data_IF_712967771605
#
_entry.id   IF_712967771605
#
_cell.length_a   1.000
_cell.length_b   1.000
_cell.length_c   1.000
_cell.angle_alpha   90.00
_cell.angle_beta   90.00
_cell.angle_gamma   90.00
#
_symmetry.space_group_name_H-M   'P 1'
#
loop_
_entity.id
_entity.type
_entity.pdbx_description
1 polymer ?
#
# COMPACT_ATOMS: atom_id res chain seq x y z
N UNK A 1 -29.58 -4.25 -47.18
CA UNK A 1 -27.89 -3.52 -47.55
C UNK A 1 -28.17 -1.99 -47.13
N UNK A 2 -27.50 -1.31 -46.40
CA UNK A 2 -26.65 -1.71 -45.15
C UNK A 2 -26.68 -0.52 -43.95
N UNK A 3 -27.28 -0.37 -42.70
CA UNK A 3 -25.73 -0.78 -42.02
C UNK A 3 -25.53 0.51 -41.30
N UNK A 4 -26.52 1.47 -40.26
CA UNK A 4 -26.50 2.50 -39.50
C UNK A 4 -25.21 1.88 -38.19
N UNK A 5 -24.13 2.48 -38.58
CA UNK A 5 -22.95 2.18 -38.03
C UNK A 5 -23.25 3.28 -36.67
N UNK A 6 -23.43 2.54 -35.86
CA UNK A 6 -23.59 3.56 -34.13
C UNK A 6 -22.09 3.54 -33.76
N UNK A 7 -21.38 4.68 -33.56
CA UNK A 7 -20.57 5.20 -32.43
C UNK A 7 -19.89 4.09 -31.77
N UNK A 8 -19.12 3.23 -31.85
CA UNK A 8 -18.67 2.41 -30.12
C UNK A 8 -18.63 3.40 -29.70
N UNK A 9 -19.35 2.92 -28.30
CA UNK A 9 -19.21 3.46 -27.06
C UNK A 9 -18.16 3.11 -26.66
N UNK A 10 -17.08 4.19 -26.49
CA UNK A 10 -15.44 3.67 -26.06
C UNK A 10 -15.48 4.16 -24.41
N UNK A 11 -15.88 2.89 -23.73
CA UNK A 11 -15.87 2.83 -22.60
C UNK A 11 -14.72 3.41 -22.01
N UNK A 12 -14.13 4.14 -21.59
CA UNK A 12 -13.31 4.11 -20.58
C UNK A 12 -13.20 3.70 -19.65
N UNK A 13 -12.64 3.05 -19.28
CA UNK A 13 -12.19 2.20 -18.26
C UNK A 13 -11.59 2.55 -16.75
N UNK A 14 -11.98 3.80 -16.75
CA UNK A 14 -12.32 4.87 -15.22
C UNK A 14 -12.62 3.44 -14.52
N UNK A 15 -11.71 2.74 -13.81
CA UNK A 15 -11.54 1.81 -12.56
C UNK A 15 -11.79 2.62 -11.51
N UNK A 16 -13.42 3.07 -11.17
CA UNK A 16 -13.35 3.83 -10.26
C UNK A 16 -15.59 3.72 -10.22
N UNK A 17 -15.79 2.97 -9.18
CA UNK A 17 -17.51 3.28 -9.23
C UNK A 17 -17.35 4.71 -8.63
N UNK A 18 -18.57 5.11 -9.80
CA UNK A 18 -18.94 6.91 -9.59
C UNK A 18 -18.89 7.07 -8.53
N UNK A 19 -18.34 7.79 -7.58
CA UNK A 19 -18.80 8.03 -5.94
C UNK A 19 -20.10 8.57 -6.45
N UNK A 20 -21.17 7.95 -6.23
CA UNK A 20 -22.62 8.84 -5.55
C UNK A 20 -21.90 10.01 -4.96
N UNK A 21 -21.88 11.16 -5.82
CA UNK A 21 -21.79 12.28 -4.77
C UNK A 21 -22.62 12.89 -3.88
N UNK A 22 -23.63 11.87 -4.24
CA UNK A 22 -24.12 11.55 -2.83
C UNK A 22 -24.01 10.72 -1.89
N UNK A 23 -22.94 10.77 -1.12
CA UNK A 23 -22.80 9.74 0.14
C UNK A 23 -23.99 10.13 1.11
N UNK A 24 -24.95 8.99 1.67
CA UNK A 24 -26.37 9.19 2.20
C UNK A 24 -25.35 9.54 3.82
N UNK A 25 -24.35 10.30 4.07
CA UNK A 25 -23.23 10.65 5.19
C UNK A 25 -23.77 12.36 5.09
N UNK A 26 -24.12 12.84 6.31
CA UNK A 26 -24.30 14.20 6.22
C UNK A 26 -22.51 14.72 6.28
N UNK A 27 -21.63 15.42 5.91
CA UNK A 27 -20.88 15.95 5.84
C UNK A 27 -20.03 16.39 7.18
N UNK A 28 -21.26 17.12 8.03
CA UNK A 28 -21.17 17.69 8.98
C UNK A 28 -20.95 16.59 9.89
N UNK A 29 -21.59 15.50 10.23
CA UNK A 29 -21.72 14.26 11.17
C UNK A 29 -20.03 13.24 10.69
N UNK A 30 -19.75 13.10 9.51
CA UNK A 30 -18.56 12.77 9.34
C UNK A 30 -17.21 13.36 9.90
N UNK A 31 -17.29 14.41 9.78
CA UNK A 31 -16.29 15.40 10.20
C UNK A 31 -16.03 15.84 11.92
N UNK A 32 -17.51 15.85 12.17
CA UNK A 32 -17.39 16.01 13.69
C UNK A 32 -16.85 15.06 14.65
N UNK A 33 -17.53 13.57 13.82
CA UNK A 33 -17.12 12.11 14.15
C UNK A 33 -15.77 11.88 14.11
N UNK A 34 -15.11 12.42 12.83
CA UNK A 34 -14.06 11.85 13.15
C UNK A 34 -12.87 12.80 14.11
N UNK A 35 -13.12 14.32 13.93
CA UNK A 35 -12.36 15.36 14.96
C UNK A 35 -12.72 14.92 16.56
N UNK A 36 -13.86 14.10 16.55
CA UNK A 36 -14.29 13.86 18.39
C UNK A 36 -13.18 12.72 18.76
N UNK A 37 -13.59 11.42 17.13
CA UNK A 37 -12.27 10.31 17.54
C UNK A 37 -10.98 10.58 17.84
N UNK A 38 -10.63 10.98 17.16
CA UNK A 38 -9.12 11.52 17.25
C UNK A 38 -9.33 12.42 18.73
N UNK A 39 -9.61 13.51 18.94
CA UNK A 39 -9.61 14.18 19.86
C UNK A 39 -9.72 13.05 21.36
N UNK A 40 -10.82 12.74 21.22
CA UNK A 40 -10.87 11.92 22.42
C UNK A 40 -10.08 11.16 22.66
N UNK A 41 -9.65 10.04 21.52
CA UNK A 41 -8.37 9.15 21.71
C UNK A 41 -7.25 9.81 21.69
N UNK A 42 -6.77 11.07 21.71
CA UNK A 42 -5.66 11.61 22.17
C UNK A 42 -5.52 12.23 23.37
N UNK A 43 -6.84 12.93 24.16
CA UNK A 43 -7.24 13.20 25.72
C UNK A 43 -6.72 11.69 26.20
N UNK A 44 -7.41 10.62 25.60
CA UNK A 44 -7.29 9.04 26.55
C UNK A 44 -5.91 8.30 26.40
N UNK A 45 -5.33 8.76 25.40
CA UNK A 45 -3.64 8.28 25.19
C UNK A 45 -3.11 9.15 26.22
N UNK A 46 -3.34 10.76 26.28
CA UNK A 46 -2.19 11.44 26.98
C UNK A 46 -2.45 10.88 28.75
N UNK A 47 -3.47 10.66 29.31
CA UNK A 47 -4.50 10.33 30.41
C UNK A 47 -4.28 9.02 30.90
N UNK A 48 -4.29 8.40 30.24
CA UNK A 48 -4.06 6.84 30.68
C UNK A 48 -2.69 6.04 30.08
N UNK A 49 -1.82 6.61 29.30
CA UNK A 49 -0.79 6.00 28.50
C UNK A 49 0.32 6.61 29.15
N UNK A 50 0.85 6.85 29.89
CA UNK A 50 1.96 7.63 30.64
C UNK A 50 3.23 6.99 30.06
N UNK A 51 3.43 5.61 29.96
CA UNK A 51 4.86 4.98 29.64
C UNK A 51 4.48 3.38 28.33
N UNK A 52 5.44 3.73 27.97
CA UNK A 52 5.77 2.99 26.26
C UNK A 52 5.12 1.30 26.82
N UNK A 53 4.03 0.61 26.00
CA UNK A 53 3.98 -0.59 26.38
C UNK A 53 4.28 -1.53 25.31
N UNK A 54 4.46 -1.02 24.10
CA UNK A 54 4.97 -1.60 23.12
C UNK A 54 6.50 -2.37 23.52
N UNK A 55 6.72 -3.20 22.49
CA UNK A 55 8.23 -4.20 22.94
C UNK A 55 8.55 -4.54 21.61
N UNK A 56 8.10 -3.81 20.06
CA UNK A 56 8.65 -4.17 19.25
C UNK A 56 8.71 -5.89 18.89
N UNK A 57 10.43 -6.06 18.54
CA UNK A 57 10.58 -7.52 17.45
C UNK A 57 10.43 -8.44 18.78
N UNK A 58 10.96 -8.03 20.09
CA UNK A 58 10.81 -8.63 21.31
C UNK A 58 9.28 -9.42 21.92
N UNK A 59 8.32 -9.09 21.20
CA UNK A 59 6.87 -9.13 21.89
C UNK A 59 6.38 -10.54 21.27
N UNK A 60 4.62 -10.77 21.86
CA UNK A 60 4.31 -11.81 21.24
C UNK A 60 4.45 -13.46 21.83
N UNK A 61 3.55 -14.24 21.67
CA UNK A 61 3.35 -15.63 22.26
C UNK A 61 3.70 -16.44 21.05
N UNK A 62 4.61 -17.46 21.08
CA UNK A 62 4.93 -18.35 20.33
C UNK A 62 3.80 -19.05 19.92
N UNK A 63 3.72 -19.64 18.86
CA UNK A 63 2.54 -20.66 17.70
C UNK A 63 2.68 -21.83 18.20
N UNK A 64 1.85 -22.64 18.07
CA UNK A 64 2.25 -24.22 18.60
C UNK A 64 2.78 -25.03 17.20
N UNK A 65 3.66 -25.62 17.81
CA UNK A 65 5.30 -26.28 17.20
C UNK A 65 4.40 -26.79 15.66
N UNK A 66 3.40 -27.44 15.87
CA UNK A 66 2.36 -27.85 14.18
C UNK A 66 2.32 -26.69 13.38
N UNK A 67 1.88 -25.81 13.73
CA UNK A 67 1.80 -24.77 12.97
C UNK A 67 2.90 -23.93 12.42
N UNK A 68 3.66 -23.71 12.97
CA UNK A 68 4.93 -23.50 13.21
C UNK A 68 6.09 -24.23 11.98
N UNK A 69 5.75 -25.82 11.86
CA UNK A 69 6.41 -26.48 11.24
C UNK A 69 5.39 -26.66 10.09
N UNK A 70 4.05 -26.60 9.86
CA UNK A 70 3.75 -26.22 8.76
C UNK A 70 3.94 -24.98 8.20
N UNK A 71 4.52 -23.89 8.92
CA UNK A 71 4.84 -22.93 7.88
C UNK A 71 6.01 -22.77 7.00
N UNK A 72 6.98 -23.65 8.34
CA UNK A 72 8.32 -23.60 7.96
C UNK A 72 8.57 -24.88 6.89
N UNK A 73 6.76 -25.41 6.35
CA UNK A 73 7.44 -26.55 5.40
C UNK A 73 7.91 -26.10 4.65
N UNK A 74 8.86 -27.34 3.61
CA UNK A 74 9.35 -27.47 2.40
C UNK A 74 8.49 -27.02 1.72
N UNK A 75 7.35 -28.20 1.42
CA UNK A 75 6.13 -28.26 0.57
C UNK A 75 5.71 -26.78 0.59
N UNK A 76 5.03 -25.67 2.21
CA UNK A 76 4.78 -24.49 2.14
C UNK A 76 5.38 -23.64 1.12
N UNK A 77 6.50 -23.84 0.85
CA UNK A 77 7.56 -23.06 0.67
C UNK A 77 7.49 -23.36 -0.86
N UNK A 78 7.38 -24.21 -1.34
CA UNK A 78 7.29 -24.61 -2.62
C UNK A 78 6.07 -24.14 -2.90
N UNK A 79 5.19 -24.70 -2.55
CA UNK A 79 3.64 -24.18 -3.35
C UNK A 79 3.99 -22.48 -3.11
N UNK A 80 3.96 -21.82 -2.48
CA UNK A 80 4.34 -20.45 -2.70
C UNK A 80 4.74 -19.66 -4.15
N UNK A 81 6.10 -20.73 -3.46
CA UNK A 81 6.56 -20.11 -5.19
C UNK A 81 6.36 -21.04 -6.75
N UNK A 82 5.66 -21.86 -6.72
CA UNK A 82 5.20 -22.81 -7.36
C UNK A 82 4.35 -21.59 -7.93
N UNK A 83 3.43 -21.37 -6.79
CA UNK A 83 1.74 -20.33 -7.68
C UNK A 83 2.76 -19.35 -7.84
N UNK A 84 3.28 -18.11 -7.45
CA UNK A 84 4.14 -17.42 -8.32
C UNK A 84 4.27 -17.37 -9.43
N UNK A 85 5.16 -18.39 -9.37
CA UNK A 85 6.18 -18.31 -10.98
C UNK A 85 5.30 -19.16 -12.12
N UNK A 86 4.03 -19.50 -11.76
CA UNK A 86 3.36 -20.19 -12.52
C UNK A 86 2.09 -18.80 -13.12
N UNK A 87 1.81 -17.86 -11.65
CA UNK A 87 0.99 -16.89 -12.31
C UNK A 87 1.90 -15.56 -13.02
N UNK A 88 3.26 -15.41 -12.99
CA UNK A 88 3.61 -14.25 -13.46
C UNK A 88 3.56 -14.95 -14.89
N UNK A 89 4.04 -15.84 -15.29
CA UNK A 89 4.10 -16.09 -17.16
C UNK A 89 2.65 -16.18 -17.22
N UNK A 90 1.41 -16.41 -16.90
CA UNK A 90 0.33 -16.42 -17.31
C UNK A 90 -0.03 -15.00 -17.48
N UNK A 91 0.13 -14.23 -16.77
CA UNK A 91 -0.23 -12.87 -16.97
C UNK A 91 0.43 -12.30 -17.71
N UNK A 92 2.05 -12.60 -18.14
CA UNK A 92 1.95 -12.11 -19.39
C UNK A 92 1.91 -13.09 -20.59
N UNK A 93 1.29 -14.52 -20.87
CA UNK A 93 1.07 -15.24 -21.96
C UNK A 93 -0.89 -14.88 -22.07
N UNK A 94 -1.60 -14.12 -21.33
CA UNK A 94 -2.56 -13.31 -21.38
C UNK A 94 -2.11 -11.65 -22.01
N UNK A 95 -1.24 -11.12 -21.66
CA UNK A 95 -1.09 -10.08 -22.61
C UNK A 95 -0.68 -10.42 -24.14
N UNK A 96 0.50 -11.34 -23.84
CA UNK A 96 0.83 -11.58 -25.68
C UNK A 96 -0.16 -12.34 -26.63
N UNK A 97 -1.01 -13.07 -26.10
CA UNK A 97 -1.72 -13.87 -26.51
C UNK A 97 -3.67 -13.45 -26.21
N UNK A 98 -3.76 -12.87 -25.42
CA UNK A 98 -5.10 -13.04 -24.94
C UNK A 98 -5.70 -11.61 -25.80
N UNK A 99 -6.90 -11.53 -25.36
CA UNK A 99 -7.54 -10.67 -26.00
C UNK A 99 -7.06 -8.82 -25.68
N UNK A 100 -7.28 -8.19 -26.06
CA UNK A 100 -6.67 -6.98 -26.44
C UNK A 100 -7.76 -6.04 -25.75
N UNK A 101 -9.47 -6.70 -25.78
CA UNK A 101 -10.11 -5.83 -24.78
C UNK A 101 -9.97 -6.49 -23.41
N UNK A 102 -10.03 -5.36 -22.55
CA UNK A 102 -9.20 -5.16 -21.26
C UNK A 102 -10.79 -6.47 -20.32
N UNK A 103 -12.10 -6.30 -21.01
CA UNK A 103 -13.58 -6.92 -20.29
C UNK A 103 -13.12 -8.23 -20.78
N UNK A 104 -12.06 -8.71 -21.53
CA UNK A 104 -12.04 -10.22 -22.15
C UNK A 104 -10.53 -10.71 -21.38
N UNK A 105 -9.63 -9.83 -21.06
CA UNK A 105 -8.01 -10.06 -20.61
C UNK A 105 -8.20 -10.09 -19.16
N UNK A 106 -7.49 -11.28 -18.46
CA UNK A 106 -7.55 -11.12 -16.94
C UNK A 106 -6.14 -10.64 -16.43
N UNK A 107 -5.50 -9.82 -17.74
CA UNK A 107 -4.51 -9.14 -17.18
C UNK A 107 -4.16 -7.80 -16.76
N UNK A 108 -4.94 -7.04 -17.18
CA UNK A 108 -5.09 -5.98 -16.10
C UNK A 108 -5.69 -6.18 -14.20
N UNK A 109 -6.96 -6.58 -14.69
CA UNK A 109 -7.24 -7.65 -12.77
C UNK A 109 -6.26 -8.13 -12.56
N UNK A 110 -5.51 -9.02 -12.86
CA UNK A 110 -4.60 -9.76 -12.15
C UNK A 110 -3.64 -8.77 -11.65
N UNK A 111 -2.89 -7.66 -12.34
CA UNK A 111 -1.96 -6.71 -11.86
C UNK A 111 -2.47 -5.65 -10.85
N UNK A 112 -3.40 -5.07 -11.54
CA UNK A 112 -4.28 -3.82 -10.09
C UNK A 112 -5.23 -4.53 -8.96
N UNK A 113 -5.79 -5.30 -9.35
CA UNK A 113 -6.99 -5.88 -8.36
C UNK A 113 -5.92 -7.02 -7.68
N UNK A 114 -5.80 -8.22 -8.23
CA UNK A 114 -5.29 -9.15 -7.68
C UNK A 114 -4.08 -9.02 -6.84
N UNK A 115 -3.26 -8.56 -7.75
CA UNK A 115 -1.53 -8.33 -7.17
C UNK A 115 -1.45 -6.79 -6.25
N UNK A 116 -2.06 -5.88 -7.25
CA UNK A 116 -1.85 -4.84 -5.80
C UNK A 116 -2.77 -4.41 -4.62
N UNK A 117 -4.42 -4.51 -5.20
CA UNK A 117 -5.45 -4.72 -4.14
C UNK A 117 -5.32 -5.71 -2.98
N UNK A 118 -5.29 -6.88 -3.54
CA UNK A 118 -4.98 -8.20 -2.67
C UNK A 118 -4.23 -8.34 -2.32
N UNK A 119 -2.83 -7.60 -2.21
CA UNK A 119 -1.84 -8.09 -1.63
C UNK A 119 -2.05 -7.26 -0.23
N UNK A 120 -3.37 -6.32 0.35
CA UNK A 120 -3.29 -5.59 1.65
C UNK A 120 -3.86 -6.47 2.12
N UNK A 121 -5.31 -6.71 1.80
CA UNK A 121 -6.00 -8.30 2.82
C UNK A 121 -5.01 -9.23 3.36
N UNK A 122 -3.87 -9.99 2.55
CA UNK A 122 -3.66 -11.14 2.16
C UNK A 122 -2.05 -10.93 3.09
N UNK A 123 -1.61 -9.71 3.32
CA UNK A 123 -0.53 -9.13 3.68
C UNK A 123 -0.88 -9.06 5.08
N UNK A 124 -2.33 -8.46 5.50
CA UNK A 124 -2.77 -8.22 7.09
C UNK A 124 -2.72 -9.70 7.77
N UNK A 125 -3.49 -10.45 6.95
CA UNK A 125 -3.55 -11.68 7.28
C UNK A 125 -2.64 -12.82 7.56
N UNK A 126 -1.88 -12.77 6.67
CA UNK A 126 -0.40 -13.78 6.87
C UNK A 126 1.14 -13.49 6.84
N UNK A 127 0.72 -11.80 7.15
CA UNK A 127 2.79 -11.40 6.87
C UNK A 127 2.90 -10.77 5.59
N UNK A 128 4.19 -10.78 5.48
CA UNK A 128 4.81 -10.03 4.32
C UNK A 128 4.39 -11.18 3.09
N UNK A 129 3.31 -11.63 2.51
CA UNK A 129 3.34 -13.18 1.76
C UNK A 129 3.44 -12.53 0.15
N UNK A 130 4.24 -11.47 -0.69
CA UNK A 130 4.84 -11.24 -1.37
C UNK A 130 6.12 -11.43 -1.63
N UNK A 131 7.10 -11.52 -0.83
CA UNK A 131 8.36 -12.23 -0.29
C UNK A 131 8.52 -13.62 -1.03
N UNK A 132 7.21 -14.62 -0.77
CA UNK A 132 7.29 -15.94 -0.86
C UNK A 132 6.63 -16.83 -1.98
N UNK A 133 5.46 -15.75 -2.48
CA UNK A 133 4.98 -15.32 -3.83
C UNK A 133 6.22 -14.46 -4.62
N UNK A 134 6.81 -14.11 -4.83
CA UNK A 134 7.57 -13.47 -5.99
C UNK A 134 8.21 -14.24 -6.76
N UNK A 135 7.80 -13.71 -8.54
CA UNK A 135 8.25 -14.76 -9.11
C UNK A 135 9.69 -14.72 -9.53
N UNK A 136 10.28 -13.37 -9.26
CA UNK A 136 11.48 -12.78 -10.03
C UNK A 136 12.38 -13.10 -8.41
N UNK A 137 12.68 -12.73 -7.61
CA UNK A 137 13.11 -13.82 -5.85
C UNK A 137 12.96 -15.20 -6.41
N UNK A 138 11.83 -15.74 -7.27
CA UNK A 138 12.04 -17.30 -7.28
C UNK A 138 13.18 -17.33 -8.60
N UNK A 139 13.31 -17.16 -9.43
CA UNK A 139 13.86 -16.81 -10.71
C UNK A 139 15.11 -17.12 -10.20
N UNK A 140 15.45 -15.70 -9.39
CA UNK A 140 16.69 -15.71 -9.09
C UNK A 140 17.50 -17.19 -7.94
N UNK A 141 16.92 -17.28 -7.53
CA UNK A 141 16.88 -18.27 -6.57
C UNK A 141 17.45 -19.84 -7.56
N UNK A 142 16.51 -20.08 -8.74
CA UNK A 142 16.87 -21.02 -9.59
C UNK A 142 17.86 -21.04 -10.46
N UNK A 143 18.29 -19.38 -10.95
CA UNK A 143 19.29 -19.14 -11.37
C UNK A 143 20.65 -19.21 -10.71
N UNK A 144 20.64 -18.66 -9.28
CA UNK A 144 21.69 -18.85 -8.13
C UNK A 144 22.24 -20.70 -8.16
N UNK A 145 21.07 -21.36 -8.15
CA UNK A 145 21.18 -22.46 -7.84
C UNK A 145 21.37 -23.59 -9.42
N UNK A 146 21.52 -22.90 -10.08
CA UNK A 146 21.51 -23.63 -11.51
C UNK A 146 23.53 -23.21 -11.85
N UNK A 147 23.86 -21.96 -10.81
CA UNK A 147 25.03 -21.58 -10.68
C UNK A 147 26.29 -22.19 -10.06
N UNK A 148 25.57 -23.05 -9.18
CA UNK A 148 25.70 -23.56 -7.95
C UNK A 148 26.70 -21.92 -7.17
N UNK A 149 25.80 -20.88 -6.99
CA UNK A 149 25.78 -20.01 -6.36
C UNK A 149 24.63 -20.05 -5.17
N UNK A 150 25.57 -19.41 -3.61
CA UNK A 150 24.64 -18.64 -2.99
C UNK A 150 23.84 -17.58 -3.36
N UNK A 151 22.29 -17.84 -2.77
CA UNK A 151 21.34 -16.31 -3.90
C UNK A 151 21.63 -15.24 -2.79
N UNK A 152 22.22 -15.68 -1.26
CA UNK A 152 22.05 -14.40 -0.59
C UNK A 152 23.86 -13.69 -0.77
N UNK A 153 24.44 -14.52 -1.80
CA UNK A 153 25.84 -13.50 -1.68
C UNK A 153 26.10 -12.09 -3.23
N UNK A 154 26.26 -11.44 -2.32
CA UNK A 154 26.14 -9.97 -3.25
C UNK A 154 26.91 -9.33 -2.77
N UNK A 155 26.91 -8.17 -3.20
CA UNK A 155 27.52 -7.16 -3.22
C UNK A 155 26.41 -6.63 -1.73
N UNK A 156 26.83 -5.71 -0.60
CA UNK A 156 25.84 -5.11 -0.01
C UNK A 156 25.13 -4.09 -0.20
N UNK A 157 24.03 -4.02 -0.37
CA UNK A 157 23.33 -2.64 -0.37
C UNK A 157 23.71 -1.71 -0.18
N UNK A 158 23.80 -0.55 -0.69
CA UNK A 158 24.32 0.65 -0.15
C UNK A 158 23.02 1.24 0.80
N UNK A 159 23.81 1.60 1.59
CA UNK A 159 22.72 2.33 2.97
C UNK A 159 21.78 3.20 2.99
N UNK A 160 22.19 4.45 2.05
CA UNK A 160 22.00 4.86 1.60
C UNK A 160 20.77 4.90 0.72
N UNK A 161 20.54 3.38 -0.24
CA UNK A 161 19.59 3.15 -1.34
C UNK A 161 18.45 2.77 -0.17
N UNK A 162 18.75 2.01 0.96
CA UNK A 162 17.61 1.60 1.65
C UNK A 162 16.40 1.15 0.72
N UNK A 163 15.36 2.06 1.33
CA UNK A 163 13.91 1.50 0.33
C UNK A 163 13.27 3.01 -0.78
N UNK A 164 14.66 3.29 -1.30
CA UNK A 164 14.56 4.29 -2.14
C UNK A 164 14.11 3.89 -3.47
N UNK A 165 14.55 2.40 -3.99
CA UNK A 165 14.36 2.08 -5.38
C UNK A 165 12.78 1.65 -4.97
N UNK A 166 12.19 0.98 -3.76
CA UNK A 166 11.13 0.56 -3.73
C UNK A 166 9.70 1.66 -3.92
N UNK A 167 10.33 2.50 -3.34
CA UNK A 167 9.64 4.09 -3.20
C UNK A 167 9.56 4.63 -5.07
N UNK A 168 10.58 4.51 -5.10
CA UNK A 168 10.44 4.55 -6.97
C UNK A 168 9.12 3.75 -7.75
N UNK A 169 9.65 2.61 -7.90
CA UNK A 169 9.02 1.38 -8.12
C UNK A 169 7.50 1.56 -7.96
N UNK A 170 6.91 1.67 -6.57
CA UNK A 170 5.57 2.29 -6.09
C UNK A 170 5.23 3.28 -6.98
N UNK A 171 5.74 4.48 -6.66
CA UNK A 171 5.41 5.82 -8.17
C UNK A 171 5.48 4.90 -9.32
N UNK A 172 6.56 4.53 -9.57
CA UNK A 172 6.23 4.13 -11.45
C UNK A 172 5.09 3.33 -11.16
N UNK A 173 4.63 2.12 -10.59
CA UNK A 173 3.50 1.61 -10.51
C UNK A 173 1.99 2.44 -10.45
N UNK A 174 1.87 3.09 -9.50
CA UNK A 174 0.73 3.98 -9.44
C UNK A 174 0.87 5.09 -10.25
N UNK A 175 1.95 5.70 -10.70
CA UNK A 175 1.44 6.15 -12.42
C UNK A 175 0.93 5.42 -13.33
N UNK A 176 1.54 4.30 -13.40
CA UNK A 176 1.17 3.67 -14.89
C UNK A 176 -0.22 3.25 -14.04
N UNK A 177 -0.99 3.05 -13.31
CA UNK A 177 -2.15 2.93 -12.62
C UNK A 177 -3.23 4.32 -13.09
N UNK A 178 -2.96 5.38 -12.55
CA UNK A 178 -3.30 6.86 -12.73
C UNK A 178 -3.22 7.80 -13.51
N UNK A 179 -2.07 7.57 -14.08
CA UNK A 179 -1.89 8.64 -14.99
C UNK A 179 -1.32 8.18 -16.43
N UNK A 180 -1.04 6.86 -16.86
CA UNK A 180 -0.70 6.41 -18.13
C UNK A 180 -2.11 6.64 -18.73
N UNK A 181 -1.78 6.80 -19.95
CA UNK A 181 -2.83 6.79 -21.47
C UNK A 181 -3.72 5.89 -21.30
N UNK A 182 -2.75 4.78 -21.39
CA UNK A 182 -4.01 3.66 -21.50
C UNK A 182 -3.43 2.53 -20.80
N UNK A 183 -3.66 2.48 -19.07
CA UNK A 183 -2.98 1.80 -18.22
C UNK A 183 -3.37 0.13 -18.31
N UNK A 184 -4.74 -0.24 -18.92
CA UNK A 184 -4.86 -1.36 -19.32
C UNK A 184 -4.39 -2.25 -20.47
N UNK A 185 -3.96 -1.40 -21.08
CA UNK A 185 -3.26 -1.76 -22.53
C UNK A 185 -2.12 -2.75 -22.62
N UNK A 186 -1.84 -3.82 -23.34
CA UNK A 186 -1.09 -4.83 -23.41
C UNK A 186 0.54 -4.47 -23.31
N UNK A 187 0.42 -3.46 -24.14
CA UNK A 187 1.76 -2.71 -24.00
C UNK A 187 2.34 -2.07 -22.87
N UNK A 188 1.56 -1.51 -22.02
CA UNK A 188 2.04 -0.51 -21.30
C UNK A 188 1.98 -1.30 -20.06
N UNK A 189 1.50 -2.36 -19.81
CA UNK A 189 1.88 -3.74 -18.78
C UNK A 189 3.02 -4.29 -19.10
N UNK A 190 2.72 -4.95 -20.71
CA UNK A 190 4.20 -5.86 -20.97
C UNK A 190 5.78 -4.83 -20.30
N UNK A 191 5.36 -3.46 -20.83
CA UNK A 191 7.08 -2.26 -20.58
C UNK A 191 7.23 -2.65 -19.17
N UNK A 192 5.81 -2.12 -18.70
CA UNK A 192 6.32 -2.36 -17.17
C UNK A 192 6.89 -3.15 -16.25
N UNK A 193 6.27 -4.30 -16.83
CA UNK A 193 6.76 -5.99 -16.17
C UNK A 193 7.86 -6.09 -16.96
N UNK A 194 8.39 -5.99 -18.02
CA UNK A 194 9.43 -5.92 -18.44
C UNK A 194 10.72 -5.13 -17.59
N UNK A 195 10.07 -3.85 -17.87
CA UNK A 195 11.15 -3.25 -16.75
C UNK A 195 11.31 -3.43 -15.50
N UNK A 196 10.12 -3.89 -14.72
CA UNK A 196 10.72 -4.05 -13.55
C UNK A 196 11.01 -5.33 -13.55
N UNK A 197 11.05 -6.37 -14.19
CA UNK A 197 11.86 -7.64 -14.28
C UNK A 197 13.31 -7.81 -14.67
N UNK A 198 13.68 -6.49 -15.55
CA UNK A 198 14.94 -6.42 -15.72
C UNK A 198 15.78 -5.71 -14.76
N UNK A 199 14.72 -4.45 -13.80
CA UNK A 199 15.58 -4.13 -12.75
C UNK A 199 15.68 -4.87 -11.60
N UNK A 200 14.95 -5.52 -11.38
CA UNK A 200 15.21 -6.68 -10.05
C UNK A 200 15.78 -7.35 -10.13
N UNK A 201 16.07 -8.67 -11.24
CA UNK A 201 16.77 -9.63 -11.61
C UNK A 201 18.13 -8.96 -11.89
N UNK A 202 18.37 -7.81 -12.37
CA UNK A 202 19.62 -7.20 -12.50
C UNK A 202 20.52 -6.41 -11.23
N UNK A 203 19.29 -5.93 -10.17
CA UNK A 203 19.70 -5.76 -8.95
C UNK A 203 20.01 -7.07 -8.05
N UNK A 204 19.78 -7.98 -7.88
CA UNK A 204 19.29 -9.32 -7.11
C UNK A 204 20.62 -9.70 -7.49
N UNK A 205 21.39 -9.83 -8.98
CA UNK A 205 22.47 -10.31 -9.56
C UNK A 205 23.60 -9.62 -8.94
N UNK A 206 23.43 -8.34 -8.52
CA UNK A 206 24.32 -7.32 -7.84
C UNK A 206 24.66 -7.63 -6.76
N UNK A 207 23.56 -7.57 -6.14
CA UNK A 207 23.51 -7.23 -4.31
C UNK A 207 22.89 -8.70 -3.58
N UNK A 208 22.55 -9.65 -4.51
CA UNK A 208 21.86 -11.07 -3.88
C UNK A 208 20.68 -10.80 -3.46
N UNK A 209 19.77 -11.66 -3.26
CA UNK A 209 18.51 -11.91 -2.65
C UNK A 209 17.94 -10.86 -1.45
N UNK A 210 18.96 -10.22 -1.01
CA UNK A 210 18.42 -8.97 0.18
C UNK A 210 17.81 -7.65 -1.03
N UNK A 211 18.28 -7.66 -2.08
CA UNK A 211 17.63 -6.98 -2.98
C UNK A 211 16.49 -6.49 -3.28
N UNK A 212 15.67 -7.62 -3.11
CA UNK A 212 14.36 -7.33 -3.06
C UNK A 212 13.54 -6.98 -1.49
N UNK A 213 13.95 -7.69 -0.58
CA UNK A 213 13.50 -7.22 0.37
C UNK A 213 13.87 -5.31 0.54
N UNK A 214 14.44 -4.72 0.38
CA UNK A 214 14.63 -3.27 0.22
C UNK A 214 14.29 -2.58 -1.14
N UNK A 215 14.71 -3.04 -2.19
CA UNK A 215 13.91 -2.25 -3.96
C UNK A 215 12.92 -3.17 -4.29
N UNK A 216 12.12 -3.94 -4.40
CA UNK A 216 10.97 -4.57 -4.96
C UNK A 216 9.83 -3.80 -3.84
N UNK A 217 9.09 -2.94 -5.05
CA UNK A 217 8.50 -2.33 -4.45
C UNK A 217 7.11 -2.87 -4.05
N UNK A 218 6.60 -4.12 -4.74
CA UNK A 218 5.88 -5.19 -4.06
C UNK A 218 5.77 -5.62 -2.73
N UNK A 219 7.20 -5.96 -2.31
CA UNK A 219 7.92 -7.10 -1.07
C UNK A 219 8.03 -6.05 -0.35
N UNK A 220 7.86 -4.58 -0.49
CA UNK A 220 8.15 -3.57 0.53
C UNK A 220 6.90 -3.16 1.11
N UNK A 221 6.20 -3.21 0.12
CA UNK A 221 4.55 -2.99 0.19
C UNK A 221 3.91 -4.36 1.31
N UNK A 222 4.04 -4.94 0.53
CA UNK A 222 3.74 -6.39 1.16
C UNK A 222 4.41 -6.56 3.09
N UNK A 223 5.28 -6.11 3.07
CA UNK A 223 6.54 -5.31 4.07
C UNK A 223 6.02 -4.99 5.32
N UNK A 224 5.45 -3.81 4.93
CA UNK A 224 5.29 -2.60 5.72
C UNK A 224 3.67 -2.98 5.87
N UNK A 225 2.85 -3.49 4.81
CA UNK A 225 1.38 -3.79 5.28
C UNK A 225 1.71 -5.28 6.63
N UNK A 226 2.24 -6.09 6.20
CA UNK A 226 2.64 -7.40 6.88
C UNK A 226 3.48 -7.02 8.21
N UNK A 227 3.58 -5.94 8.84
CA UNK A 227 3.59 -5.05 9.94
C UNK A 227 2.74 -5.21 10.81
N UNK A 228 1.44 -5.11 10.11
CA UNK A 228 0.25 -5.08 11.00
C UNK A 228 -0.81 -6.50 11.10
N UNK A 229 0.39 -7.84 11.00
CA UNK A 229 -0.75 -9.17 10.82
C UNK A 229 -0.24 -8.95 12.47
N UNK A 230 -1.17 -9.67 12.96
CA UNK A 230 -1.38 -10.32 14.17
C UNK A 230 0.25 -11.48 14.58
N UNK A 231 0.59 -11.91 13.05
CA UNK A 231 1.47 -13.40 13.12
C UNK A 231 2.48 -12.32 12.71
N UNK A 232 3.80 -13.00 12.93
CA UNK A 232 5.15 -12.16 13.06
C UNK A 232 6.28 -13.20 13.34
N UNK A 233 7.58 -13.28 12.90
CA UNK A 233 8.72 -13.92 13.65
C UNK A 233 9.82 -13.00 14.11
N UNK A 234 9.66 -13.21 15.28
CA UNK A 234 10.70 -13.03 16.17
C UNK A 234 12.17 -12.96 15.90
N UNK A 235 12.83 -12.16 15.73
CA UNK A 235 14.54 -12.17 15.52
C UNK A 235 14.98 -13.01 16.48
N UNK A 236 14.87 -12.45 17.65
CA UNK A 236 15.97 -13.69 18.62
C UNK A 236 15.60 -15.00 18.23
N UNK A 237 14.54 -15.43 18.11
CA UNK A 237 14.79 -17.30 18.02
C UNK A 237 14.55 -17.59 17.09
N UNK A 238 13.83 -16.98 15.86
CA UNK A 238 13.22 -17.02 14.73
C UNK A 238 11.81 -17.91 14.72
N UNK A 239 10.78 -17.66 15.94
CA UNK A 239 9.69 -18.50 15.70
C UNK A 239 8.55 -17.34 15.78
N UNK A 240 7.33 -18.27 14.99
CA UNK A 240 6.28 -17.61 14.45
C UNK A 240 5.61 -17.35 15.72
N UNK A 241 5.34 -16.04 16.04
CA UNK A 241 4.80 -15.94 17.46
C UNK A 241 3.72 -14.85 16.73
N UNK A 242 2.59 -15.00 17.84
CA UNK A 242 1.63 -14.14 17.79
C UNK A 242 1.24 -12.70 18.56
N UNK A 243 1.16 -11.80 17.97
CA UNK A 243 1.75 -10.72 18.66
C UNK A 243 0.78 -9.91 18.18
N UNK A 244 0.11 -8.64 19.24
CA UNK A 244 -0.32 -7.10 18.71
C UNK A 244 0.65 -6.68 17.25
N UNK A 245 -0.88 -6.23 16.32
CA UNK A 245 -0.33 -5.24 15.35
C UNK A 245 0.45 -4.31 15.58
N UNK A 246 0.63 -3.75 16.90
CA UNK A 246 1.28 -2.81 17.60
C UNK A 246 2.52 -2.79 17.66
N UNK A 247 2.99 -4.08 17.81
CA UNK A 247 4.52 -4.48 18.04
C UNK A 247 5.11 -4.57 17.21
N UNK A 248 4.19 -4.90 15.59
CA UNK A 248 4.95 -5.28 14.88
C UNK A 248 5.09 -4.00 13.90
N UNK A 249 4.47 -3.14 13.87
CA UNK A 249 4.38 -1.33 13.85
C UNK A 249 5.74 -0.74 14.34
N UNK A 250 6.02 -1.13 16.00
CA UNK A 250 6.54 -0.59 16.24
C UNK A 250 8.33 -1.36 16.08
N UNK A 251 8.07 -1.96 15.44
CA UNK A 251 9.44 -3.08 15.03
C UNK A 251 9.69 -2.85 13.77
N UNK A 252 9.53 -1.33 12.52
CA UNK A 252 9.25 -1.07 11.31
C UNK A 252 10.98 -0.93 11.25
N UNK A 253 11.70 -1.93 10.71
CA UNK A 253 12.62 -0.82 10.05
C UNK A 253 13.35 0.42 9.83
N UNK A 254 13.98 1.27 10.63
CA UNK A 254 14.19 2.57 10.15
C UNK A 254 15.50 2.70 9.33
N UNK A 255 14.69 2.84 7.72
CA UNK A 255 15.86 2.77 6.56
C UNK A 255 15.48 4.15 6.00
N UNK A 256 16.32 4.57 5.48
CA UNK A 256 16.48 5.85 4.08
C UNK A 256 15.33 5.34 3.00
N UNK A 257 14.45 6.13 2.58
CA UNK A 257 13.40 5.98 1.75
C UNK A 257 11.87 5.41 2.14
N UNK A 258 12.37 4.63 3.83
CA UNK A 258 11.06 4.38 4.47
C UNK A 258 9.80 5.78 4.30
N UNK A 259 10.23 7.06 4.52
CA UNK A 259 9.40 8.02 4.35
C UNK A 259 8.96 8.13 3.47
N UNK A 260 9.44 8.48 2.44
CA UNK A 260 9.37 8.57 0.91
C UNK A 260 8.19 7.35 0.34
N UNK A 261 8.45 5.95 1.01
CA UNK A 261 7.86 5.03 0.49
C UNK A 261 6.32 5.29 0.87
N UNK A 262 6.01 5.29 2.17
CA UNK A 262 4.88 5.49 2.81
C UNK A 262 4.52 6.98 2.13
N UNK A 263 4.67 7.63 2.23
CA UNK A 263 4.13 9.09 1.63
C UNK A 263 4.05 8.86 -0.06
N UNK A 264 4.62 7.85 -1.00
CA UNK A 264 4.48 7.46 -2.38
C UNK A 264 2.61 6.59 -1.62
N UNK A 265 2.40 5.84 -1.37
CA UNK A 265 1.12 4.91 -0.81
C UNK A 265 0.41 5.82 -0.10
N UNK A 266 0.65 7.05 0.85
CA UNK A 266 -0.04 7.52 1.13
C UNK A 266 -0.94 9.00 0.15
N UNK A 267 0.55 9.46 -0.71
CA UNK A 267 -0.22 10.57 -1.95
C UNK A 267 -0.56 9.86 -3.21
N UNK A 268 -0.25 8.53 -3.53
CA UNK A 268 -0.74 8.31 -4.37
C UNK A 268 -2.55 7.95 -4.40
N UNK A 269 -3.11 6.97 -3.62
CA UNK A 269 -4.25 7.07 -3.17
C UNK A 269 -4.99 8.37 -2.72
N UNK A 270 -4.03 9.03 -2.24
CA UNK A 270 -5.28 10.50 -1.87
C UNK A 270 -5.04 11.10 -3.61
N UNK A 271 -4.03 11.08 -4.52
CA UNK A 271 -4.02 10.97 -5.40
C UNK A 271 -5.67 10.69 -6.39
N UNK A 272 -5.39 9.46 -6.31
CA UNK A 272 -6.43 8.44 -7.15
C UNK A 272 -8.00 9.17 -6.45
N UNK A 273 -8.27 8.80 -5.11
CA UNK A 273 -9.42 9.38 -4.88
C UNK A 273 -9.88 11.02 -5.21
N UNK A 274 -8.52 11.80 -5.77
CA UNK A 274 -8.70 13.24 -6.03
C UNK A 274 -9.37 13.18 -7.77
N UNK A 275 -8.46 12.11 -8.12
CA UNK A 275 -8.26 12.05 -9.41
C UNK A 275 -9.97 11.90 -10.13
N UNK A 276 -11.01 11.52 -9.71
CA UNK A 276 -12.00 11.50 -9.84
C UNK A 276 -13.20 12.42 -9.54
N UNK A 277 -12.18 13.92 -9.11
CA UNK A 277 -12.97 15.34 -8.38
C UNK A 277 -13.46 15.52 -10.18
N UNK A 278 -14.83 16.25 -10.24
CA UNK A 278 -15.05 16.77 -11.92
C UNK A 278 -14.55 18.00 -11.94
N UNK A 279 -13.73 19.04 -11.32
CA UNK A 279 -12.89 19.77 -11.21
C UNK A 279 -11.93 19.14 -11.85
N UNK A 280 -11.03 18.30 -11.08
CA UNK A 280 -9.64 18.04 -11.48
C UNK A 280 -10.34 17.32 -13.09
N UNK A 281 -10.99 16.46 -13.30
CA UNK A 281 -10.99 15.78 -14.52
C UNK A 281 -11.29 17.04 -15.84
N UNK A 282 -12.05 17.87 -14.87
CA UNK A 282 -12.05 19.09 -16.02
C UNK A 282 -10.81 19.98 -16.37
N UNK A 283 -9.84 20.34 -15.75
CA UNK A 283 -8.42 20.51 -15.77
C UNK A 283 -7.87 20.11 -16.29
N UNK A 284 -7.39 18.24 -16.16
CA UNK A 284 -6.52 17.81 -17.08
C UNK A 284 -6.73 16.86 -18.24
N UNK A 285 -8.42 17.88 -18.58
CA UNK A 285 -8.89 17.53 -19.77
C UNK A 285 -8.78 18.99 -21.01
N UNK A 286 -9.12 20.22 -19.82
CA UNK A 286 -8.72 21.26 -20.48
C UNK A 286 -7.11 21.71 -20.82
N UNK A 287 -5.92 21.17 -20.10
CA UNK A 287 -5.05 21.70 -19.97
C UNK A 287 -4.24 21.64 -21.10
N UNK A 288 -3.83 22.96 -20.94
CA UNK A 288 -2.30 23.26 -22.42
C UNK A 288 -1.36 22.35 -22.25
N UNK A 289 -1.15 22.05 -21.01
CA UNK A 289 -0.07 20.98 -20.82
C UNK A 289 -0.43 19.66 -21.27
N UNK A 290 -1.19 18.86 -21.64
CA UNK A 290 -1.57 17.78 -21.98
C UNK A 290 -2.22 16.81 -20.86
N UNK A 291 -3.02 15.94 -21.10
CA UNK A 291 -3.56 15.15 -20.09
C UNK A 291 -2.75 14.68 -18.85
N UNK A 292 -1.41 13.85 -19.58
CA UNK A 292 -0.64 12.97 -19.20
C UNK A 292 0.45 13.71 -18.30
N UNK A 293 0.87 14.78 -18.31
CA UNK A 293 1.60 15.90 -18.14
C UNK A 293 1.16 16.61 -16.95
N UNK A 294 -0.23 17.20 -16.79
CA UNK A 294 -1.01 17.73 -15.60
C UNK A 294 -1.52 16.32 -14.87
N UNK A 295 -1.81 15.35 -14.90
CA UNK A 295 -1.90 14.06 -14.66
C UNK A 295 -0.63 13.92 -13.26
N UNK A 296 0.22 13.64 -14.08
CA UNK A 296 1.70 13.73 -13.83
C UNK A 296 1.84 14.60 -12.35
N UNK A 297 1.64 15.92 -12.78
CA UNK A 297 2.14 16.61 -11.85
C UNK A 297 0.96 16.76 -10.50
N UNK A 298 -0.18 16.22 -11.22
CA UNK A 298 -1.15 15.96 -9.63
C UNK A 298 -0.97 14.70 -9.01
N UNK A 299 -0.16 13.91 -9.63
CA UNK A 299 0.38 13.03 -8.52
C UNK A 299 1.41 13.18 -7.72
N UNK A 300 2.21 13.75 -8.52
CA UNK A 300 3.66 14.49 -7.80
C UNK A 300 3.33 15.22 -6.99
N UNK A 301 2.50 16.49 -7.38
CA UNK A 301 2.03 16.84 -6.36
C UNK A 301 1.27 16.77 -5.21
N UNK A 302 0.33 15.58 -5.00
CA UNK A 302 0.00 15.12 -3.62
C UNK A 302 1.01 14.14 -3.04
N UNK A 303 2.25 13.18 -3.59
CA UNK A 303 2.95 12.92 -2.62
C UNK A 303 3.64 13.79 -2.13
N UNK A 304 4.37 15.03 -2.94
CA UNK A 304 5.02 16.31 -2.60
C UNK A 304 4.13 16.94 -1.29
N UNK A 305 2.50 17.18 -1.71
CA UNK A 305 2.00 17.64 -0.08
C UNK A 305 2.29 16.93 0.66
N UNK A 306 1.81 15.09 0.78
CA UNK A 306 1.71 14.57 1.79
C UNK A 306 3.14 14.78 2.58
N UNK A 307 4.16 14.33 1.73
CA UNK A 307 5.55 14.32 2.55
C UNK A 307 6.19 15.85 3.02
N UNK A 308 5.74 16.86 2.31
CA UNK A 308 6.54 18.11 3.35
C UNK A 308 5.18 18.20 4.35
N UNK A 309 4.04 17.84 4.94
CA UNK A 309 2.89 18.71 5.41
C UNK A 309 4.06 17.30 6.82
N UNK A 310 3.83 16.18 6.69
CA UNK A 310 5.10 14.81 7.21
C UNK A 310 6.43 15.53 7.64
N UNK A 311 7.31 16.11 6.69
CA UNK A 311 8.62 16.75 7.28
C UNK A 311 8.42 18.03 7.82
N UNK A 312 7.48 18.88 8.12
CA UNK A 312 6.81 20.15 8.86
C UNK A 312 6.19 19.37 9.97
N UNK A 313 5.92 18.77 10.50
CA UNK A 313 5.53 17.80 11.28
C UNK A 313 6.94 17.01 12.37
N UNK A 314 7.38 16.61 11.97
CA UNK A 314 8.86 15.97 12.25
C UNK A 314 9.78 17.18 12.71
N UNK A 315 9.87 18.18 11.54
CA UNK A 315 10.63 19.79 12.04
C UNK A 315 10.34 20.36 13.07
N UNK A 316 8.77 20.74 13.36
CA UNK A 316 7.65 21.16 14.63
C UNK A 316 8.40 19.71 15.63
N UNK A 317 8.41 19.01 15.46
CA UNK A 317 8.59 18.08 16.72
C UNK A 317 9.79 18.28 17.18
N UNK A 318 10.91 18.31 16.51
CA UNK A 318 12.27 18.50 16.79
C UNK A 318 11.99 19.65 17.44
N UNK A 319 12.25 20.65 17.14
CA UNK A 319 11.96 22.25 17.90
C UNK A 319 11.72 22.39 18.65
N UNK A 320 10.69 21.29 18.93
CA UNK A 320 9.77 21.34 20.44
C UNK A 320 10.79 20.38 21.40
N UNK A 321 11.03 19.21 20.90
CA UNK A 321 11.73 18.25 21.58
C UNK A 321 13.33 18.91 21.93
N UNK A 322 14.25 19.35 20.97
CA UNK A 322 15.46 19.38 21.33
C UNK A 322 16.32 18.21 20.88
N UNK A 323 16.05 17.40 21.58
CA UNK A 323 17.28 16.19 21.22
C UNK A 323 16.86 14.96 20.38
N UNK A 324 15.89 15.01 19.56
CA UNK A 324 15.52 14.09 18.96
C UNK A 324 16.45 13.58 17.79
N UNK A 325 17.47 12.78 17.04
CA UNK A 325 18.05 12.65 15.99
C UNK A 325 17.65 12.30 14.79
N UNK A 326 16.66 11.73 14.75
CA UNK A 326 15.98 11.58 13.35
C UNK A 326 14.61 11.30 13.29
N UNK A 327 13.84 12.41 13.76
CA UNK A 327 12.41 12.80 13.91
C UNK A 327 11.96 11.74 12.57
N UNK A 328 11.68 12.25 11.37
CA UNK A 328 11.53 11.97 9.94
C UNK A 328 11.10 10.53 10.05
N UNK A 329 12.39 9.58 10.34
CA UNK A 329 11.70 8.04 10.43
C UNK A 329 11.76 7.48 11.52
N UNK A 330 11.61 8.35 12.89
CA UNK A 330 10.76 7.44 14.15
C UNK A 330 9.70 7.45 14.43
N UNK A 331 8.82 8.15 13.46
CA UNK A 331 7.10 8.06 13.53
C UNK A 331 6.81 7.66 11.96
N UNK A 332 7.51 7.25 11.42
CA UNK A 332 7.13 6.71 9.69
C UNK A 332 6.06 5.80 9.77
N UNK A 333 6.50 4.90 11.00
CA UNK A 333 5.57 3.60 11.43
C UNK A 333 4.34 3.84 11.35
N UNK A 334 4.03 5.32 11.90
CA UNK A 334 2.38 5.47 12.25
C UNK A 334 1.81 6.13 11.21
N UNK A 335 2.00 6.00 9.54
CA UNK A 335 1.65 6.49 8.84
C UNK A 335 1.03 4.95 7.90
N UNK A 336 1.53 3.83 8.53
CA UNK A 336 1.45 2.72 7.80
C UNK A 336 -0.24 2.51 7.93
N UNK A 337 -0.61 2.79 9.37
CA UNK A 337 -2.11 2.40 9.53
C UNK A 337 -3.24 3.51 8.51
N UNK A 338 -2.79 4.50 8.85
CA UNK A 338 -3.23 5.96 7.88
C UNK A 338 -3.74 5.02 6.37
N UNK A 339 -2.27 4.73 5.64
CA UNK A 339 -2.54 4.51 4.58
C UNK A 339 -2.98 3.05 3.86
N UNK A 340 -2.86 2.03 5.12
CA UNK A 340 -4.29 0.51 5.36
C UNK A 340 -5.98 1.60 5.00
N UNK A 341 -5.92 2.47 5.74
CA UNK A 341 -7.22 3.19 6.25
C UNK A 341 -7.74 3.28 5.05
N UNK A 342 -6.90 4.14 3.57
CA UNK A 342 -7.33 4.58 2.75
C UNK A 342 -7.28 3.77 1.74
N UNK A 343 -6.19 2.95 1.62
CA UNK A 343 -6.30 1.81 0.30
C UNK A 343 -7.78 0.59 1.10
N UNK A 344 -8.48 0.68 1.81
CA UNK A 344 -9.47 -0.12 2.30
C UNK A 344 -10.44 0.94 1.95
N UNK A 345 -10.69 1.86 2.24
CA UNK A 345 -11.75 3.09 1.64
C UNK A 345 -11.46 3.08 0.41
N UNK A 346 -10.61 2.78 -0.63
CA UNK A 346 -10.49 3.26 -2.40
C UNK A 346 -10.58 2.16 -2.71
N UNK A 347 -10.27 1.46 -2.09
CA UNK A 347 -10.21 -0.42 -2.86
C UNK A 347 -11.17 -1.74 -3.00
N UNK A 348 -11.72 -1.16 -1.61
CA UNK A 348 -13.13 -2.48 -1.02
C UNK A 348 -13.48 -2.60 -1.92
N UNK A 349 -14.64 -1.83 -2.46
CA UNK A 349 -15.32 -2.38 -3.64
C UNK A 349 -14.64 -2.79 -5.14
N UNK A 350 -13.63 -1.76 -5.42
CA UNK A 350 -12.93 -2.61 -6.42
C UNK A 350 -12.34 -3.90 -6.76
N UNK A 351 -12.15 -4.85 -5.25
CA UNK A 351 -11.57 -5.92 -4.97
C UNK A 351 -12.50 -6.86 -4.63
N UNK A 352 -13.78 -6.28 -4.29
CA UNK A 352 -14.75 -7.18 -4.22
C UNK A 352 -16.12 -7.59 -4.99
N UNK A 353 -15.37 -6.81 -6.13
CA UNK A 353 -16.15 -7.02 -7.89
C UNK A 353 -15.20 -7.15 -8.64
N UNK A 354 -13.99 -6.82 -8.65
CA UNK A 354 -13.11 -6.94 -9.64
C UNK A 354 -12.15 -8.40 -9.58
N UNK A 355 -11.93 -8.44 -8.17
CA UNK A 355 -11.37 -9.71 -7.92
C UNK A 355 -12.40 -11.38 -8.53
N UNK A 356 -13.19 -11.60 -7.67
CA UNK A 356 -14.26 -12.07 -8.37
C UNK A 356 -14.38 -12.11 -9.59
N UNK A 357 -14.33 -11.88 -10.64
CA UNK A 357 -14.11 -10.69 -12.15
C UNK A 357 -13.15 -11.90 -12.67
N UNK A 358 -12.05 -11.08 -12.66
CA UNK A 358 -10.98 -11.36 -13.23
C UNK A 358 -10.32 -13.17 -12.95
N UNK A 359 -10.63 -13.49 -11.51
CA UNK A 359 -10.57 -15.16 -11.11
C UNK A 359 -11.30 -15.91 -12.32
N UNK A 360 -12.73 -15.29 -12.58
CA UNK A 360 -13.47 -16.11 -13.32
C UNK A 360 -13.50 -15.67 -15.12
N UNK A 361 -12.49 -14.89 -15.30
CA UNK A 361 -11.43 -14.75 -16.71
C UNK A 361 -10.20 -15.14 -16.90
N UNK A 362 -9.65 -15.67 -15.93
CA UNK A 362 -8.51 -16.22 -15.82
C UNK A 362 -8.70 -18.09 -15.78
N UNK A 363 -9.87 -18.23 -15.52
CA UNK A 363 -10.19 -19.70 -15.21
C UNK A 363 -11.08 -20.15 -16.80
N UNK A 364 -10.72 -18.82 -17.57
CA UNK A 364 -11.53 -19.01 -18.73
C UNK A 364 -12.84 -18.56 -19.03
N UNK A 365 -13.36 -18.01 -18.62
CA UNK A 365 -14.96 -17.59 -18.89
C UNK A 365 -14.66 -16.31 -19.71
N UNK A 366 -16.08 -16.62 -20.35
CA UNK A 366 -15.97 -15.70 -22.00
C UNK A 366 -16.96 -14.82 -20.97
N UNK A 367 -16.34 -13.31 -21.30
CA UNK A 367 -16.96 -12.00 -20.87
C UNK A 367 -18.25 -12.17 -19.34
N UNK A 368 -17.98 -12.65 -17.97
CA UNK A 368 -18.46 -13.06 -17.00
C UNK A 368 -19.12 -11.47 -16.56
N UNK A 369 -20.14 -11.95 -16.10
CA UNK A 369 -20.98 -10.55 -15.51
C UNK A 369 -20.04 -10.21 -14.45
N UNK A 370 -19.75 -8.80 -14.35
CA UNK A 370 -19.25 -8.10 -13.08
C UNK A 370 -20.17 -8.46 -11.55
N UNK A 371 -19.80 -8.98 -10.27
CA UNK A 371 -20.30 -9.56 -9.12
C UNK A 371 -20.69 -8.10 -9.44
N UNK A 372 -22.12 -7.84 -8.52
CA UNK A 372 -22.80 -6.92 -7.21
C UNK A 372 -21.74 -6.39 -6.47
N UNK A 373 -21.64 -5.18 -6.27
CA UNK A 373 -21.31 -4.92 -4.92
C UNK A 373 -21.75 -5.49 -3.58
N UNK A 374 -21.23 -5.83 -2.35
CA UNK A 374 -21.53 -6.26 -1.41
C UNK A 374 -22.25 -5.31 -0.07
N UNK A 375 -21.78 -4.40 -0.86
CA UNK A 375 -22.26 -3.31 0.33
C UNK A 375 -23.30 -2.47 -0.82
N UNK A 376 -24.55 -1.64 -0.36
CA UNK A 376 -25.13 -0.15 -1.57
C UNK A 376 -24.20 0.71 -0.61
N UNK A 377 -24.24 2.33 -1.78
CA UNK A 377 -24.01 3.35 -1.47
C UNK A 377 -23.56 3.84 0.00
N UNK A 378 -24.72 3.61 0.67
CA UNK A 378 -24.33 4.38 2.26
C UNK A 378 -23.68 3.20 3.21
N UNK A 379 -23.60 1.57 2.63
CA UNK A 379 -22.90 0.97 3.39
C UNK A 379 -21.16 1.29 2.74
N UNK A 380 -20.77 1.31 1.64
CA UNK A 380 -19.39 1.78 1.21
C UNK A 380 -19.27 2.74 1.90
N UNK A 381 -19.76 4.04 1.82
CA UNK A 381 -19.71 5.50 2.80
C UNK A 381 -19.72 5.32 4.08
N UNK A 382 -19.90 4.36 5.01
CA UNK A 382 -19.68 4.11 6.16
C UNK A 382 -18.28 2.72 6.09
N UNK A 383 -18.31 2.24 5.06
CA UNK A 383 -16.96 1.75 5.51
C UNK A 383 -15.61 2.58 5.35
N UNK A 384 -16.25 3.32 4.45
CA UNK A 384 -14.99 4.31 3.92
C UNK A 384 -14.80 5.20 5.45
N UNK A 385 -15.38 6.36 5.85
CA UNK A 385 -15.38 7.11 7.05
C UNK A 385 -14.74 5.92 8.10
N UNK A 386 -15.15 4.82 7.86
CA UNK A 386 -14.43 4.12 9.66
C UNK A 386 -13.07 3.39 9.26
N UNK A 387 -12.94 3.26 8.03
CA UNK A 387 -11.41 2.69 7.80
C UNK A 387 -10.95 4.18 7.50
N UNK A 388 -10.95 5.18 7.23
CA UNK A 388 -10.17 6.64 7.13
C UNK A 388 -9.84 6.65 8.72
N UNK A 389 -10.79 6.83 9.56
CA UNK A 389 -10.59 7.23 11.06
C UNK A 389 -10.29 6.25 11.76
N UNK A 390 -10.69 5.01 11.90
CA UNK A 390 -9.85 3.92 12.52
C UNK A 390 -8.37 3.63 11.94
N UNK A 391 -7.74 3.86 10.92
CA UNK A 391 -6.17 4.30 10.58
C UNK A 391 -6.15 5.19 10.89
N UNK A 392 -6.68 6.35 11.28
CA UNK A 392 -5.66 7.48 11.53
C UNK A 392 -5.70 7.32 13.11
N UNK A 393 -7.14 7.01 14.21
CA UNK A 393 -6.59 6.55 15.50
C UNK A 393 -5.61 5.81 15.92
N UNK A 394 -5.05 4.46 15.07
CA UNK A 394 -4.26 3.37 15.13
C UNK A 394 -3.10 3.87 15.18
N UNK A 395 -2.92 4.99 13.85
CA UNK A 395 -1.59 5.87 13.61
C UNK A 395 -1.11 6.36 15.04
N UNK A 396 -2.25 7.45 15.53
CA UNK A 396 -2.09 8.04 16.69
C UNK A 396 -1.71 7.41 17.87
N UNK A 397 -1.91 6.00 18.42
CA UNK A 397 -1.70 5.11 19.17
C UNK A 397 -0.16 4.87 19.08
N UNK A 398 0.31 4.41 17.37
CA UNK A 398 1.72 4.02 17.30
C UNK A 398 2.57 4.88 17.65
N UNK A 399 2.08 6.72 17.28
CA UNK A 399 2.72 7.71 17.29
C UNK A 399 3.43 8.14 18.65
N UNK A 400 1.51 7.73 19.79
CA UNK A 400 2.15 8.34 21.01
C UNK A 400 3.13 6.92 21.82
N UNK A 401 3.10 6.12 21.45
CA UNK A 401 3.39 4.89 22.50
C UNK A 401 4.69 5.07 21.81
N UNK A 402 5.27 5.72 20.92
CA UNK A 402 6.76 6.15 20.30
C UNK A 402 7.38 7.12 20.89
N UNK A 403 6.10 8.32 21.13
CA UNK A 403 6.38 9.41 22.26
C UNK A 403 6.84 9.69 23.04
N UNK A 404 6.38 8.65 23.91
CA UNK A 404 6.14 8.75 25.31
C UNK A 404 7.33 7.68 25.74
N UNK A 405 7.88 7.08 24.54
CA UNK A 405 9.52 6.14 24.98
C UNK A 405 10.31 7.03 24.42
N UNK A 406 10.20 7.99 23.54
CA UNK A 406 11.18 8.78 22.83
C UNK A 406 12.27 10.44 23.98
N UNK A 407 10.91 10.45 24.45
CA UNK A 407 10.63 11.88 25.18
C UNK A 407 10.43 12.28 26.47
N UNK A 408 11.14 12.96 27.52
CA UNK A 408 11.02 13.11 29.09
C UNK A 408 9.24 12.90 29.73
N UNK A 409 8.56 12.87 30.34
CA UNK A 409 7.15 13.24 30.67
C UNK A 409 6.99 14.32 30.40
N UNK A 410 7.73 15.37 30.73
CA UNK A 410 7.35 16.57 31.03
C UNK A 410 7.04 17.62 28.94
N UNK A 411 8.03 16.73 28.69
CA UNK A 411 7.72 17.19 26.76
C UNK A 411 6.88 16.26 25.70
N UNK A 412 6.33 15.03 26.56
CA UNK A 412 5.98 14.12 26.01
C UNK A 412 4.35 14.15 25.23
N UNK A 413 3.61 15.30 26.04
CA UNK A 413 2.28 15.97 26.09
C UNK A 413 2.53 17.64 24.68
N UNK A 414 3.35 17.98 25.15
CA UNK A 414 3.51 18.99 23.98
C UNK A 414 4.18 19.04 22.88
N UNK A 415 5.13 17.49 22.42
CA UNK A 415 6.27 17.34 21.70
C UNK A 415 5.00 16.19 20.83
N UNK A 416 3.87 15.62 21.26
CA UNK A 416 3.06 15.24 20.41
C UNK A 416 1.71 16.48 19.41
N UNK A 417 1.65 17.72 19.94
CA UNK A 417 0.78 18.28 19.48
C UNK A 417 1.13 18.43 17.98
N UNK A 418 2.42 18.57 16.94
CA UNK A 418 2.75 18.54 16.05
C UNK A 418 2.17 17.50 15.11
N UNK A 419 1.84 16.14 15.65
CA UNK A 419 1.39 14.93 15.13
C UNK A 419 -0.37 15.20 15.14
N UNK A 420 -0.42 15.35 16.50
CA UNK A 420 -2.17 15.65 16.58
C UNK A 420 -2.31 16.59 15.16
N UNK A 421 -1.92 17.67 14.87
CA UNK A 421 -2.05 18.60 14.26
C UNK A 421 -1.99 17.77 12.95
N UNK A 422 -1.20 17.29 12.43
CA UNK A 422 -1.12 16.18 11.32
C UNK A 422 -2.24 15.22 11.38
N UNK A 423 -1.92 14.60 12.18
CA UNK A 423 -3.39 13.30 11.92
C UNK A 423 -4.74 13.92 12.03
N UNK A 424 -4.87 15.52 12.41
CA UNK A 424 -6.33 16.43 12.15
C UNK A 424 -6.28 16.27 10.74
N UNK A 425 -5.85 17.03 10.23
CA UNK A 425 -5.12 17.53 8.67
C UNK A 425 -5.39 16.59 7.58
N UNK A 426 -5.02 15.18 8.43
CA UNK A 426 -5.12 14.49 7.01
C UNK A 426 -6.16 13.39 7.14
N UNK A 427 -6.84 13.60 7.99
CA UNK A 427 -8.59 12.67 8.42
C UNK A 427 -9.00 13.91 7.95
N UNK A 428 -9.49 15.21 7.90
CA UNK A 428 -9.80 15.95 7.27
C UNK A 428 -9.78 15.94 5.87
N UNK A 429 -8.36 16.26 5.81
CA UNK A 429 -8.17 16.18 3.82
C UNK A 429 -8.67 14.78 3.47
N UNK A 430 -8.67 13.36 3.75
CA UNK A 430 -9.13 12.49 3.55
C UNK A 430 -10.53 12.54 3.48
N UNK A 431 -11.18 13.09 4.53
CA UNK A 431 -12.51 12.91 4.66
C UNK A 431 -13.31 14.24 3.19
N UNK A 432 -12.74 14.89 3.24
CA UNK A 432 -12.94 16.32 1.98
C UNK A 432 -12.78 15.75 0.32
N UNK A 433 -11.62 14.46 0.54
CA UNK A 433 -11.51 13.57 -0.58
C UNK A 433 -12.78 12.93 -0.83
N UNK A 434 -12.98 12.38 -0.04
CA UNK A 434 -14.04 11.49 -0.24
C UNK A 434 -15.54 12.22 -0.05
N UNK A 435 -16.28 13.52 -0.21
CA UNK A 435 -16.95 13.88 -0.35
C UNK A 435 -17.30 15.36 -1.24
N UNK A 436 -15.58 15.41 -2.11
CA UNK A 436 -15.53 16.30 -3.02
C UNK A 436 -15.96 15.10 -4.36
#
# INVERSE_FOLDING_TARGET
MTGTSTPGAVRVLAHGIGAQHDLPLSPFYAFAGAFAALFVSFLALGLLWSDSRFKGDTAGRPLPAAVQRLADARATRLILRALGLAAAPAVVLWLLLGPADPDRNPAPGAVYVLLWVGLVPASLLLGPVWRALNPLRTLHLLACRALRRDPDTGRAVPVSLGMWPAAAGLLAFTWLELVAPDPASPTALLVFLGVYAAVHLTGAAVYGAPWFDHADAFEVYSGLLGRLSPFGRRPADGRLVVRSPFNGLDATPRLPGLVATVCVMLGSTAYDGFSDAPRWITTVQTSELGRTTTATLGLLGAVALVATLYGLCAGATRLVCGTLPHPLTAFAHSLVPIALGYLVAHYFTLFATEGPHTLRLAFGADRPAVPEPPLGPGGVATLQVFAIVTGHVLGVIAAHDRSVRLMPPRRAVIGQLPLLVLMIAYTVGGLALLIA
#
